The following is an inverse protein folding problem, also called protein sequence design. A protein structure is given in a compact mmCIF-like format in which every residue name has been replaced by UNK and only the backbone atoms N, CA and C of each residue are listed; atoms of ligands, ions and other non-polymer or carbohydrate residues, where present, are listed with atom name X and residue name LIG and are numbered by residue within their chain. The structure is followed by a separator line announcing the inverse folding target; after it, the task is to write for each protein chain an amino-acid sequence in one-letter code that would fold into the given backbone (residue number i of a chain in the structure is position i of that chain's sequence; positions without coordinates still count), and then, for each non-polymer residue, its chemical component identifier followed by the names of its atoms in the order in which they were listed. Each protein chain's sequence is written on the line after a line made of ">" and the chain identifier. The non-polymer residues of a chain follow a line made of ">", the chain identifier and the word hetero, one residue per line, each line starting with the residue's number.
data_IF_762586872406
#
_entry.id   IF_762586872406
#
_cell.length_a   1.000
_cell.length_b   1.000
_cell.length_c   1.000
_cell.angle_alpha   90.00
_cell.angle_beta   90.00
_cell.angle_gamma   90.00
#
_symmetry.space_group_name_H-M   'P 1'
#
loop_
_entity.id
_entity.type
_entity.pdbx_description
1 polymer ?
#
# COMPACT_ATOMS: atom_id res chain seq x y z
N UNK A 1 -26.38 -22.56 3.27
CA UNK A 1 -25.50 -21.07 3.30
C UNK A 1 -26.79 -19.84 4.03
N UNK A 2 -26.11 -19.17 4.57
CA UNK A 2 -27.08 -17.62 4.94
C UNK A 2 -27.45 -17.05 4.10
N UNK A 3 -28.78 -16.80 4.33
CA UNK A 3 -29.40 -15.49 3.51
C UNK A 3 -29.20 -14.41 3.37
N UNK A 4 -29.44 -13.37 2.42
CA UNK A 4 -28.54 -11.70 2.62
C UNK A 4 -29.36 -11.41 3.97
N UNK A 5 -30.70 -11.60 4.47
CA UNK A 5 -31.47 -11.13 5.30
C UNK A 5 -30.19 -11.64 7.07
N UNK A 6 -29.58 -12.34 6.84
CA UNK A 6 -29.08 -12.93 7.82
C UNK A 6 -27.84 -12.45 8.17
N UNK A 7 -26.78 -11.88 7.07
CA UNK A 7 -25.93 -11.02 6.95
C UNK A 7 -26.52 -9.71 7.54
N UNK A 8 -27.59 -8.70 7.28
CA UNK A 8 -27.98 -7.62 7.11
C UNK A 8 -28.46 -8.14 8.99
N UNK A 9 -28.79 -8.93 9.77
CA UNK A 9 -29.18 -8.90 10.61
C UNK A 9 -27.69 -9.08 11.90
N UNK A 10 -26.47 -9.70 11.43
CA UNK A 10 -25.44 -9.75 11.97
C UNK A 10 -24.50 -8.28 11.48
N UNK A 11 -24.69 -7.73 10.67
CA UNK A 11 -24.07 -6.17 10.73
C UNK A 11 -24.62 -5.06 11.56
N UNK A 12 -26.08 -5.57 12.14
CA UNK A 12 -26.96 -4.40 13.27
C UNK A 12 -26.76 -5.27 14.07
N UNK A 13 -26.34 -6.45 14.60
CA UNK A 13 -26.11 -6.62 16.17
C UNK A 13 -24.26 -6.63 16.14
N UNK A 14 -23.72 -6.46 15.57
CA UNK A 14 -22.28 -5.99 15.91
C UNK A 14 -21.70 -4.80 15.99
N UNK A 15 -22.90 -3.89 15.29
CA UNK A 15 -22.88 -1.97 16.20
C UNK A 15 -23.47 -1.60 16.88
N UNK A 16 -24.13 -2.98 18.18
CA UNK A 16 -25.21 -2.31 19.25
C UNK A 16 -24.10 -2.85 20.20
N UNK A 17 -23.35 -3.75 20.09
CA UNK A 17 -22.35 -4.69 20.79
C UNK A 17 -20.63 -3.48 21.19
N UNK A 18 -20.94 -2.56 20.23
CA UNK A 18 -19.55 -1.90 20.38
C UNK A 18 -20.01 -0.80 21.48
N UNK A 19 -20.77 -0.32 22.01
CA UNK A 19 -21.16 0.51 22.93
C UNK A 19 -20.89 0.46 24.24
N UNK A 20 -20.14 -0.71 24.81
CA UNK A 20 -19.89 -1.38 25.90
C UNK A 20 -18.71 -2.17 25.94
N UNK A 21 -17.75 -1.27 26.02
CA UNK A 21 -16.27 -2.36 27.01
C UNK A 21 -15.83 -1.51 28.21
N UNK A 22 -15.48 -2.45 29.31
CA UNK A 22 -14.74 -1.93 29.84
C UNK A 22 -12.96 -1.51 29.96
N UNK A 23 -12.50 -0.13 30.81
CA UNK A 23 -10.59 -0.68 30.55
C UNK A 23 -9.87 -1.38 31.31
N UNK A 24 -9.07 -1.88 30.63
CA UNK A 24 -7.91 -2.49 31.17
C UNK A 24 -6.90 -2.39 31.42
N UNK A 25 -6.87 -1.77 32.36
CA UNK A 25 -5.68 -1.34 33.01
C UNK A 25 -4.73 -2.61 33.41
N UNK A 26 -3.41 -2.61 33.26
CA UNK A 26 -2.52 -3.53 33.63
C UNK A 26 -1.79 -4.75 32.81
N UNK A 27 -0.62 -4.61 32.30
CA UNK A 27 0.24 -5.73 32.01
C UNK A 27 1.29 -4.99 31.92
N UNK A 28 2.20 -5.81 32.56
CA UNK A 28 3.52 -5.40 33.41
C UNK A 28 4.68 -5.24 31.72
N UNK A 29 5.77 -4.77 32.19
CA UNK A 29 6.55 -4.08 31.33
C UNK A 29 7.82 -5.21 31.01
N UNK A 30 8.23 -5.84 30.09
CA UNK A 30 9.14 -7.14 30.11
C UNK A 30 10.67 -6.36 30.18
N UNK A 31 11.52 -6.70 30.60
CA UNK A 31 12.93 -5.89 31.32
C UNK A 31 13.49 -5.84 29.86
N UNK A 32 14.47 -4.58 29.84
CA UNK A 32 15.71 -4.17 28.96
C UNK A 32 16.88 -5.22 28.96
N UNK A 33 16.94 -5.83 28.19
CA UNK A 33 18.32 -6.23 28.08
C UNK A 33 19.19 -4.97 27.42
N UNK A 34 20.76 -4.82 27.51
CA UNK A 34 21.69 -4.12 26.86
C UNK A 34 21.57 -3.96 25.59
N UNK A 35 20.96 -3.58 24.60
CA UNK A 35 21.76 -3.32 22.96
C UNK A 35 23.01 -3.40 22.85
N UNK A 36 23.93 -4.17 21.95
CA UNK A 36 25.06 -3.31 21.31
C UNK A 36 24.49 -2.49 20.16
N UNK A 37 24.65 -1.06 20.57
CA UNK A 37 24.70 -0.06 19.63
C UNK A 37 25.35 -0.36 18.59
N UNK A 38 24.16 -0.53 16.85
CA UNK A 38 24.72 -0.01 15.83
C UNK A 38 25.24 1.32 15.46
N UNK A 39 26.37 1.97 15.02
CA UNK A 39 26.62 3.22 14.52
C UNK A 39 25.36 3.79 13.94
N UNK A 40 25.06 5.03 14.45
CA UNK A 40 24.41 6.06 14.34
C UNK A 40 23.84 6.30 12.79
N UNK A 41 22.55 6.29 12.18
CA UNK A 41 22.93 7.43 11.09
C UNK A 41 23.12 8.75 11.13
N UNK A 42 23.93 9.33 11.07
CA UNK A 42 24.55 10.89 10.94
C UNK A 42 24.31 11.68 9.94
N UNK A 43 22.71 12.26 10.46
CA UNK A 43 21.77 13.50 9.51
C UNK A 43 22.78 14.50 10.17
N UNK A 44 23.05 15.22 9.57
CA UNK A 44 23.52 16.56 10.04
C UNK A 44 22.84 17.48 9.84
N UNK A 45 22.64 18.50 10.52
CA UNK A 45 21.58 19.39 10.95
C UNK A 45 20.98 20.38 10.20
N UNK A 46 19.41 20.19 10.31
CA UNK A 46 18.85 20.71 8.93
C UNK A 46 18.26 21.60 9.67
N UNK A 47 18.98 22.97 10.35
CA UNK A 47 18.06 24.67 10.64
C UNK A 47 16.92 24.75 9.51
N UNK A 48 15.73 25.40 10.17
CA UNK A 48 14.92 26.22 9.99
C UNK A 48 14.13 26.48 8.77
N UNK A 49 13.12 25.10 9.01
CA UNK A 49 11.90 25.01 7.66
C UNK A 49 10.82 26.09 7.79
N UNK A 50 10.62 27.53 6.99
CA UNK A 50 9.45 28.05 7.13
C UNK A 50 8.27 27.59 7.52
N UNK A 51 6.92 27.67 7.95
CA UNK A 51 5.82 27.12 8.59
C UNK A 51 4.42 27.03 7.17
N UNK A 52 4.11 25.42 7.47
CA UNK A 52 3.31 25.13 7.63
C UNK A 52 1.93 24.88 6.26
N UNK A 53 2.31 25.71 5.28
CA UNK A 53 1.59 24.78 4.15
C UNK A 53 2.03 23.87 3.46
N UNK A 54 1.35 23.02 2.94
CA UNK A 54 1.71 21.42 2.19
C UNK A 54 2.22 22.13 0.93
N UNK A 55 3.34 22.54 0.19
CA UNK A 55 3.81 22.96 -1.01
C UNK A 55 3.43 22.44 -2.02
N UNK A 56 2.24 23.06 -3.07
CA UNK A 56 1.68 22.89 -3.98
C UNK A 56 2.84 22.79 -5.18
N UNK A 57 2.78 21.32 -5.99
CA UNK A 57 3.10 20.91 -7.68
C UNK A 57 2.83 21.78 -8.01
N UNK A 58 2.90 23.28 -9.16
CA UNK A 58 2.79 23.62 -9.93
C UNK A 58 2.70 23.14 -11.02
N UNK A 59 1.84 22.34 -11.49
CA UNK A 59 1.16 22.47 -12.68
C UNK A 59 0.16 22.77 -13.24
N UNK A 60 -0.34 24.28 -12.99
CA UNK A 60 -1.05 25.00 -13.70
C UNK A 60 -0.58 25.16 -15.05
N UNK A 61 -1.95 25.71 -15.97
CA UNK A 61 -1.83 25.70 -17.43
C UNK A 61 -1.15 24.41 -18.15
N UNK A 62 -0.86 23.57 -17.56
CA UNK A 62 0.36 22.17 -18.72
C UNK A 62 -0.74 21.61 -19.20
N UNK A 63 -0.56 20.97 -20.07
CA UNK A 63 -1.68 20.36 -21.04
C UNK A 63 -2.07 19.18 -20.30
N UNK A 64 -3.11 18.95 -20.15
CA UNK A 64 -3.97 17.37 -19.23
C UNK A 64 -4.79 16.75 -20.67
N UNK A 65 -4.49 15.69 -20.14
CA UNK A 65 -5.51 14.33 -21.20
C UNK A 65 -6.01 13.78 -20.28
N UNK A 66 -7.11 12.98 -20.31
CA UNK A 66 -7.87 11.90 -19.73
C UNK A 66 -6.58 11.08 -19.87
N UNK A 67 -7.01 10.34 -18.18
CA UNK A 67 -5.98 9.29 -18.07
C UNK A 67 -6.71 7.60 -18.76
N UNK A 68 -6.50 6.70 -19.44
CA UNK A 68 -7.13 5.57 -20.21
C UNK A 68 -6.30 4.75 -19.36
N UNK A 69 -5.46 4.41 -18.62
CA UNK A 69 -4.66 2.74 -17.92
C UNK A 69 -5.17 2.81 -16.91
N UNK A 70 -5.32 1.55 -15.88
CA UNK A 70 -5.21 1.18 -14.47
C UNK A 70 -6.06 2.07 -13.44
N UNK A 71 -6.99 1.88 -12.74
CA UNK A 71 -7.15 2.76 -11.62
C UNK A 71 -8.56 3.30 -11.17
N UNK A 72 -8.88 3.33 -9.82
CA UNK A 72 -10.67 3.62 -9.76
C UNK A 72 -11.33 4.94 -9.54
N UNK A 73 -10.09 5.94 -9.46
CA UNK A 73 -10.81 7.29 -9.94
C UNK A 73 -10.37 8.01 -10.88
N UNK A 74 -11.17 8.88 -11.39
CA UNK A 74 -10.83 9.62 -12.74
C UNK A 74 -9.90 10.53 -12.39
N UNK A 75 -8.54 10.26 -13.23
CA UNK A 75 -7.50 11.08 -13.57
C UNK A 75 -7.03 11.43 -14.59
N UNK A 76 -6.21 12.75 -14.71
CA UNK A 76 -5.57 13.38 -15.56
C UNK A 76 -4.48 12.94 -15.74
N UNK A 77 -3.52 12.60 -17.16
CA UNK A 77 -2.21 13.15 -17.54
C UNK A 77 -1.92 14.44 -17.29
N UNK A 78 -1.27 15.02 -16.93
CA UNK A 78 -0.61 16.51 -16.83
C UNK A 78 1.12 16.26 -17.41
N UNK A 79 1.58 17.05 -18.54
CA UNK A 79 2.56 17.33 -18.95
C UNK A 79 3.71 18.61 -18.82
N UNK A 80 4.08 18.11 -17.90
CA UNK A 80 5.35 19.87 -18.17
C UNK A 80 6.67 19.42 -17.96
N UNK A 81 7.15 20.24 -19.53
CA UNK A 81 8.01 19.97 -20.26
C UNK A 81 8.08 18.20 -20.28
N UNK A 82 9.34 18.07 -20.19
CA UNK A 82 9.14 16.12 -20.35
C UNK A 82 8.91 15.42 -19.27
N UNK A 83 8.33 16.25 -17.92
CA UNK A 83 8.06 15.05 -17.05
C UNK A 83 6.18 15.07 -17.44
N UNK A 84 5.91 13.89 -16.85
CA UNK A 84 4.46 13.46 -17.20
C UNK A 84 4.18 13.11 -15.87
N UNK A 85 3.14 13.45 -14.86
CA UNK A 85 2.01 13.27 -14.00
C UNK A 85 1.00 12.95 -14.19
N UNK A 86 0.49 11.66 -13.09
CA UNK A 86 -0.72 10.94 -13.48
C UNK A 86 -1.86 12.00 -12.03
N UNK A 87 -2.59 12.95 -12.26
CA UNK A 87 -3.23 13.63 -11.09
C UNK A 87 -4.38 13.12 -11.33
N UNK A 88 -4.67 12.52 -9.51
CA UNK A 88 -6.13 11.91 -9.38
C UNK A 88 -7.08 12.71 -8.58
N UNK A 89 -8.41 12.74 -8.59
CA UNK A 89 -8.97 13.12 -7.48
C UNK A 89 -8.52 12.30 -5.95
N UNK A 90 -8.95 13.08 -4.70
CA UNK A 90 -9.54 12.23 -3.89
C UNK A 90 -10.98 12.24 -3.76
N UNK A 91 -11.09 12.27 -1.70
CA UNK A 91 -12.43 12.80 -1.53
C UNK A 91 -12.39 14.18 -1.48
N UNK A 92 -11.11 14.67 -0.87
CA UNK A 92 -11.06 16.04 -0.44
C UNK A 92 -9.50 16.39 -0.04
N UNK A 93 -9.18 17.45 -0.18
CA UNK A 93 -7.82 18.31 -0.06
C UNK A 93 -6.88 17.68 1.36
N UNK A 94 -7.47 17.41 2.18
CA UNK A 94 -7.53 17.04 3.27
C UNK A 94 -6.50 15.13 2.71
N UNK A 95 -7.76 14.56 2.50
CA UNK A 95 -6.97 13.48 1.93
C UNK A 95 -5.86 12.94 1.26
N UNK A 96 -6.11 14.15 0.35
CA UNK A 96 -5.05 14.45 -0.74
C UNK A 96 -3.94 14.25 -0.15
N UNK A 97 -3.46 15.40 0.93
CA UNK A 97 -2.26 15.87 1.89
C UNK A 97 -1.52 14.32 2.27
N UNK A 98 -2.86 14.09 2.98
CA UNK A 98 -2.27 12.66 3.69
C UNK A 98 -1.46 11.68 2.95
N UNK A 99 -2.52 11.48 1.83
CA UNK A 99 -2.08 10.25 0.76
C UNK A 99 -0.87 10.80 0.49
N UNK A 100 -0.31 12.13 -0.08
CA UNK A 100 0.72 12.31 -0.52
C UNK A 100 1.86 12.23 1.18
N UNK A 101 1.71 12.44 2.03
CA UNK A 101 2.72 12.65 3.38
C UNK A 101 2.98 11.05 3.70
N UNK A 102 1.91 9.91 3.31
CA UNK A 102 2.22 8.62 3.53
C UNK A 102 2.83 8.14 2.57
N UNK A 103 2.78 8.67 1.30
CA UNK A 103 3.68 8.29 0.24
C UNK A 103 5.37 8.38 0.41
N UNK A 104 5.37 9.98 0.71
CA UNK A 104 6.90 10.11 1.16
C UNK A 104 7.25 9.17 2.53
N UNK A 105 6.83 9.39 3.68
CA UNK A 105 6.78 8.42 4.51
C UNK A 105 7.14 7.11 4.34
N UNK A 106 6.40 6.53 3.35
CA UNK A 106 6.60 4.96 2.83
C UNK A 106 8.53 5.40 1.95
N UNK A 107 8.50 6.21 1.33
CA UNK A 107 10.15 6.42 0.46
C UNK A 107 11.02 6.56 1.39
N UNK A 108 10.39 6.99 3.12
CA UNK A 108 11.63 6.95 3.64
C UNK A 108 12.34 5.58 4.09
N UNK A 109 11.99 4.51 3.78
CA UNK A 109 12.33 2.99 3.94
C UNK A 109 13.70 2.59 2.88
N UNK A 110 13.65 3.72 2.30
CA UNK A 110 14.78 3.42 1.34
C UNK A 110 13.75 2.70 0.07
N UNK A 111 12.59 2.12 0.10
CA UNK A 111 12.16 1.78 -0.93
C UNK A 111 11.35 2.47 -1.94
N UNK A 112 10.83 1.96 -3.98
CA UNK A 112 10.63 3.15 -4.36
C UNK A 112 9.46 3.32 -4.52
N UNK A 113 8.72 4.44 -4.41
CA UNK A 113 7.40 4.70 -4.66
C UNK A 113 7.90 5.94 -5.64
N UNK A 114 6.70 6.27 -6.52
CA UNK A 114 6.26 8.25 -7.23
C UNK A 114 7.13 9.04 -6.55
N UNK A 115 7.26 9.75 -7.10
CA UNK A 115 7.60 11.61 -6.21
C UNK A 115 5.86 11.98 -6.61
N UNK A 116 5.67 12.00 -5.21
CA UNK A 116 4.42 12.67 -5.41
C UNK A 116 4.19 14.10 -4.46
N UNK A 117 2.88 14.69 -5.28
CA UNK A 117 2.98 16.36 -4.51
C UNK A 117 1.54 16.50 -4.90
N UNK A 118 1.05 17.55 -3.76
CA UNK A 118 -0.62 18.65 -4.16
C UNK A 118 -0.55 19.10 -4.90
N UNK A 119 -1.37 19.07 -6.29
CA UNK A 119 -1.73 19.51 -7.01
C UNK A 119 -3.11 20.33 -7.00
N UNK A 120 -2.84 21.40 -7.97
CA UNK A 120 -3.95 22.61 -7.69
C UNK A 120 -5.36 22.03 -8.47
N UNK A 121 -6.63 22.35 -8.82
CA UNK A 121 -7.87 22.09 -9.54
C UNK A 121 -7.20 22.00 -11.48
N UNK A 122 -6.94 20.50 -11.57
CA UNK A 122 -6.68 20.46 -12.69
C UNK A 122 -8.06 20.42 -13.75
N UNK A 123 -7.79 21.10 -14.87
CA UNK A 123 -8.98 20.77 -15.99
C UNK A 123 -9.52 19.14 -16.25
N UNK A 124 -11.21 19.33 -16.44
CA UNK A 124 -11.06 17.75 -15.97
C UNK A 124 -11.25 16.83 -14.62
N UNK A 125 -11.09 17.52 -13.97
CA UNK A 125 -11.31 16.83 -12.45
C UNK A 125 -12.10 17.85 -11.79
N UNK A 126 -12.54 17.80 -10.41
CA UNK A 126 -13.32 18.86 -9.62
C UNK A 126 -12.70 19.58 -9.38
N UNK A 127 -13.56 20.66 -9.40
CA UNK A 127 -13.00 21.89 -9.14
C UNK A 127 -12.99 22.49 -7.67
N UNK A 128 -12.00 23.38 -7.28
CA UNK A 128 -11.90 23.87 -5.49
C UNK A 128 -11.33 22.54 -4.88
N UNK A 129 -10.52 21.74 -4.86
CA UNK A 129 -10.08 20.45 -4.18
C UNK A 129 -8.83 20.65 -4.91
N UNK A 130 -7.97 20.18 -3.97
CA UNK A 130 -6.59 19.75 -3.82
C UNK A 130 -6.46 18.50 -4.46
N UNK A 131 -5.45 17.48 -5.21
CA UNK A 131 -5.41 16.50 -5.98
C UNK A 131 -4.14 15.78 -5.61
N UNK A 132 -3.95 14.65 -5.84
CA UNK A 132 -2.54 14.06 -5.70
C UNK A 132 -2.12 13.85 -7.62
N UNK A 133 -1.08 14.52 -7.17
CA UNK A 133 -0.28 14.05 -8.60
C UNK A 133 0.99 13.08 -8.09
N UNK A 134 1.26 12.30 -8.96
CA UNK A 134 2.42 11.31 -8.64
C UNK A 134 3.06 11.33 -10.15
N UNK A 135 4.06 11.58 -10.33
CA UNK A 135 5.34 11.43 -11.43
C UNK A 135 5.22 10.21 -12.18
N UNK A 136 4.54 10.20 -13.32
CA UNK A 136 4.40 8.88 -14.52
C UNK A 136 6.09 8.39 -14.44
N UNK A 137 6.42 7.18 -14.35
CA UNK A 137 7.59 6.12 -14.44
C UNK A 137 7.12 5.78 -16.17
N UNK A 138 7.81 5.98 -16.92
CA UNK A 138 7.16 5.18 -18.36
C UNK A 138 7.92 3.95 -17.69
N UNK A 139 9.01 3.44 -17.73
CA UNK A 139 9.30 1.69 -17.65
C UNK A 139 8.50 0.99 -16.37
N UNK A 140 7.65 1.97 -15.28
CA UNK A 140 6.78 0.97 -14.66
C UNK A 140 5.72 -0.10 -15.45
N UNK A 141 5.76 -1.09 -14.52
CA UNK A 141 4.36 -2.00 -15.36
C UNK A 141 4.10 -2.78 -13.66
N UNK A 142 2.81 -2.35 -13.65
CA UNK A 142 2.06 -2.93 -12.10
C UNK A 142 2.06 -4.63 -12.52
N UNK A 143 1.84 -5.18 -10.84
CA UNK A 143 2.45 -6.35 -10.86
C UNK A 143 1.01 -7.32 -11.96
N UNK A 144 0.00 -6.66 -12.44
CA UNK A 144 -0.95 -7.60 -12.50
C UNK A 144 -0.62 -7.55 -14.30
N UNK A 145 -0.17 -6.23 -14.60
CA UNK A 145 0.16 -6.53 -16.38
C UNK A 145 1.24 -7.48 -16.38
N UNK A 146 2.50 -7.07 -15.66
CA UNK A 146 3.55 -7.65 -15.64
C UNK A 146 3.44 -9.41 -15.77
N UNK A 147 3.07 -9.52 -14.56
CA UNK A 147 2.94 -11.11 -14.53
C UNK A 147 1.88 -12.01 -16.17
N UNK A 148 0.86 -10.80 -16.94
CA UNK A 148 0.19 -10.96 -18.09
C UNK A 148 1.72 -10.86 -19.29
N UNK A 149 2.77 -10.27 -19.20
CA UNK A 149 4.14 -10.30 -20.04
C UNK A 149 4.74 -11.45 -20.34
N UNK A 150 5.50 -11.27 -21.88
CA UNK A 150 6.12 -12.37 -22.06
C UNK A 150 7.40 -12.34 -21.51
N UNK A 151 8.09 -10.93 -20.91
CA UNK A 151 9.35 -10.83 -19.75
C UNK A 151 9.02 -11.96 -18.65
N UNK A 152 7.98 -11.45 -17.46
CA UNK A 152 7.45 -12.18 -17.08
C UNK A 152 7.41 -14.39 -17.33
N UNK A 153 6.74 -14.61 -18.02
CA UNK A 153 6.67 -15.74 -18.70
C UNK A 153 8.38 -16.25 -19.11
N UNK A 154 9.30 -15.76 -19.62
CA UNK A 154 10.68 -16.12 -19.69
C UNK A 154 11.60 -16.15 -18.53
N UNK A 155 11.06 -14.87 -17.40
CA UNK A 155 11.74 -15.36 -16.43
C UNK A 155 11.56 -16.18 -15.60
N UNK A 156 9.89 -16.90 -15.36
CA UNK A 156 9.75 -18.36 -14.83
C UNK A 156 10.28 -19.22 -15.54
N UNK A 157 10.22 -19.33 -16.49
CA UNK A 157 10.24 -20.61 -17.60
C UNK A 157 12.39 -20.81 -17.48
N UNK A 158 12.82 -19.79 -17.09
CA UNK A 158 14.28 -19.48 -16.96
C UNK A 158 14.56 -19.98 -15.50
N UNK A 159 14.11 -19.62 -14.72
CA UNK A 159 14.15 -20.01 -13.63
C UNK A 159 13.72 -21.44 -12.86
N UNK A 160 13.07 -22.00 -13.76
CA UNK A 160 11.88 -23.29 -13.47
C UNK A 160 11.30 -23.49 -15.06
N UNK A 161 12.16 -24.42 -15.51
CA UNK A 161 11.52 -24.58 -16.98
C UNK A 161 10.21 -25.51 -17.11
N UNK A 162 10.23 -26.43 -15.40
CA UNK A 162 8.55 -27.43 -15.07
C UNK A 162 7.76 -26.25 -15.08
N UNK A 163 7.37 -25.30 -14.09
CA UNK A 163 6.33 -24.28 -14.12
C UNK A 163 6.24 -24.07 -15.95
N UNK A 164 6.91 -23.71 -16.35
CA UNK A 164 6.85 -22.75 -17.99
C UNK A 164 5.02 -23.54 -18.30
N UNK A 165 4.52 -24.33 -18.71
CA UNK A 165 3.38 -25.00 -18.79
C UNK A 165 2.24 -24.65 -18.00
N UNK A 166 2.18 -24.71 -17.26
CA UNK A 166 1.57 -24.34 -15.92
C UNK A 166 1.53 -23.04 -15.71
N UNK A 167 2.55 -22.02 -15.84
CA UNK A 167 2.37 -20.31 -16.43
C UNK A 167 1.33 -20.17 -17.24
N UNK A 168 1.89 -20.86 -18.96
CA UNK A 168 0.91 -20.38 -19.65
C UNK A 168 -0.27 -20.78 -19.73
N UNK A 169 -0.63 -21.94 -19.22
CA UNK A 169 -1.89 -22.26 -19.10
C UNK A 169 -2.75 -21.34 -17.99
N UNK A 170 -2.17 -20.77 -16.83
CA UNK A 170 -2.92 -19.78 -15.84
C UNK A 170 -2.83 -18.01 -16.63
N UNK A 171 -2.24 -18.08 -17.79
CA UNK A 171 -2.28 -16.63 -18.36
C UNK A 171 -3.59 -17.31 -19.40
N UNK A 172 -3.84 -17.98 -20.26
CA UNK A 172 -4.98 -18.48 -20.69
C UNK A 172 -5.91 -18.38 -19.81
N UNK A 173 -5.91 -18.89 -19.14
CA UNK A 173 -7.66 -19.09 -17.82
C UNK A 173 -7.56 -17.40 -17.23
N UNK A 174 -6.50 -16.52 -17.41
CA UNK A 174 -6.80 -15.05 -16.96
C UNK A 174 -7.42 -14.10 -18.39
N UNK A 175 -6.85 -14.34 -19.62
CA UNK A 175 -7.21 -14.25 -20.56
C UNK A 175 -8.79 -14.51 -20.94
N UNK A 176 -9.24 -15.68 -20.64
CA UNK A 176 -10.35 -16.26 -21.04
C UNK A 176 -11.21 -15.28 -19.96
N UNK A 177 -10.84 -15.21 -18.44
CA UNK A 177 -11.83 -14.00 -17.54
C UNK A 177 -11.72 -13.32 -17.86
N UNK A 178 -11.07 -12.59 -18.44
CA UNK A 178 -11.26 -11.17 -18.67
C UNK A 178 -12.17 -11.11 -20.44
N UNK A 179 -12.13 -12.04 -21.17
CA UNK A 179 -12.87 -11.75 -21.92
C UNK A 179 -13.81 -12.45 -22.46
N UNK A 180 -14.53 -13.34 -21.35
CA UNK A 180 -15.62 -13.36 -20.45
C UNK A 180 -16.38 -12.01 -20.02
N UNK A 181 -15.77 -11.56 -19.21
CA UNK A 181 -16.43 -10.61 -18.45
C UNK A 181 -16.35 -9.08 -19.59
N UNK A 182 -15.33 -9.54 -20.54
CA UNK A 182 -15.85 -7.96 -21.56
C UNK A 182 -16.62 -8.48 -22.41
N UNK A 183 -17.26 -9.65 -22.78
CA UNK A 183 -18.88 -9.95 -23.36
C UNK A 183 -19.46 -9.94 -22.51
N UNK A 184 -19.40 -10.06 -21.37
CA UNK A 184 -20.86 -9.40 -20.39
C UNK A 184 -20.94 -8.21 -20.38
N UNK A 185 -20.47 -7.25 -20.06
CA UNK A 185 -20.11 -6.19 -20.24
C UNK A 185 -20.84 -5.23 -21.56
N UNK A 186 -20.71 -6.01 -22.60
CA UNK A 186 -20.49 -5.55 -23.88
C UNK A 186 -22.37 -5.66 -24.08
N UNK A 187 -23.10 -6.86 -24.03
CA UNK A 187 -23.70 -7.43 -24.05
C UNK A 187 -24.89 -6.87 -23.24
N UNK A 188 -24.58 -6.50 -21.75
CA UNK A 188 -25.24 -5.83 -20.81
C UNK A 188 -25.75 -4.23 -20.99
N UNK A 189 -24.31 -3.75 -21.85
CA UNK A 189 -24.26 -1.83 -21.84
C UNK A 189 -23.87 -1.50 -20.93
N UNK A 190 -23.71 -1.69 -20.14
CA UNK A 190 -23.18 -1.12 -18.36
C UNK A 190 -22.16 -1.08 -18.28
N UNK A 191 -21.34 -0.49 -17.10
CA UNK A 191 -20.44 -0.78 -16.21
C UNK A 191 -20.24 -1.77 -15.94
N UNK A 192 -19.38 -2.27 -15.14
CA UNK A 192 -19.05 -3.45 -14.52
C UNK A 192 -19.69 -3.48 -13.42
N UNK A 193 -19.58 -2.19 -12.21
CA UNK A 193 -20.38 -1.31 -10.82
C UNK A 193 -21.59 -1.09 -11.09
N UNK A 194 -21.99 -1.08 -11.92
CA UNK A 194 -23.77 -0.97 -11.93
C UNK A 194 -24.16 -2.26 -12.56
N UNK A 195 -23.93 -3.71 -12.59
CA UNK A 195 -24.13 -4.85 -12.89
C UNK A 195 -25.16 -5.72 -11.29
N UNK A 196 -26.22 -5.96 -11.96
CA UNK A 196 -27.33 -6.67 -10.55
C UNK A 196 -27.27 -7.92 -11.11
N UNK A 197 -27.72 -9.00 -10.01
CA UNK A 197 -28.41 -10.07 -10.55
C UNK A 197 -27.49 -11.38 -10.56
N UNK A 198 -27.72 -11.54 -11.65
CA UNK A 198 -27.11 -13.00 -12.17
C UNK A 198 -26.07 -12.36 -13.13
N UNK A 199 -26.38 -11.84 -13.68
CA UNK A 199 -24.86 -10.62 -14.27
C UNK A 199 -23.78 -10.25 -13.23
N UNK A 200 -23.92 -9.86 -12.41
CA UNK A 200 -23.44 -9.19 -10.81
C UNK A 200 -22.34 -10.81 -10.40
N UNK A 201 -23.17 -11.71 -10.13
CA UNK A 201 -22.19 -12.91 -9.96
C UNK A 201 -21.48 -13.65 -10.58
N UNK A 202 -22.08 -13.57 -12.30
CA UNK A 202 -21.36 -14.27 -13.56
C UNK A 202 -20.05 -13.19 -13.64
N UNK A 203 -20.23 -12.03 -13.35
CA UNK A 203 -18.74 -11.02 -13.37
C UNK A 203 -17.95 -11.16 -11.94
N UNK A 204 -18.51 -11.21 -11.17
CA UNK A 204 -17.75 -11.89 -10.16
C UNK A 204 -17.21 -13.17 -10.13
N UNK A 205 -17.91 -14.33 -10.25
CA UNK A 205 -17.35 -15.16 -10.22
C UNK A 205 -16.06 -15.55 -11.49
N UNK A 206 -15.86 -14.51 -12.73
CA UNK A 206 -15.03 -14.97 -13.74
C UNK A 206 -13.95 -13.85 -13.04
N UNK A 207 -14.11 -12.88 -12.45
CA UNK A 207 -13.41 -11.55 -11.69
C UNK A 207 -12.60 -12.59 -10.26
N UNK A 208 -13.34 -13.48 -9.80
CA UNK A 208 -12.55 -14.71 -8.83
C UNK A 208 -11.17 -15.54 -9.48
N UNK A 209 -11.92 -15.99 -10.82
CA UNK A 209 -10.89 -16.44 -11.98
C UNK A 209 -9.67 -16.33 -12.04
N UNK A 210 -9.62 -14.52 -12.38
CA UNK A 210 -9.04 -14.00 -13.53
C UNK A 210 -8.12 -13.89 -12.10
N UNK A 211 -8.39 -13.38 -10.34
CA UNK A 211 -7.62 -13.00 -9.37
C UNK A 211 -6.91 -14.11 -8.85
N UNK A 212 -7.34 -15.48 -9.14
CA UNK A 212 -6.75 -16.43 -8.60
C UNK A 212 -5.51 -17.17 -9.86
N UNK A 213 -5.73 -17.11 -10.94
CA UNK A 213 -4.66 -16.86 -11.75
C UNK A 213 -3.91 -16.03 -11.58
N UNK A 214 -3.73 -14.87 -11.66
CA UNK A 214 -2.47 -13.52 -11.04
C UNK A 214 -1.92 -14.27 -9.68
N UNK A 215 -2.71 -14.08 -8.36
CA UNK A 215 -2.18 -15.24 -7.46
C UNK A 215 -1.39 -16.33 -7.84
N UNK A 216 -1.48 -17.22 -8.31
CA UNK A 216 -0.92 -18.28 -8.55
C UNK A 216 0.21 -17.73 -9.34
N UNK A 217 0.22 -16.94 -10.43
CA UNK A 217 1.19 -16.58 -11.40
C UNK A 217 2.35 -15.68 -10.35
N UNK A 218 1.87 -15.22 -10.01
CA UNK A 218 2.52 -14.59 -8.70
C UNK A 218 2.99 -15.73 -7.64
N UNK A 219 3.36 -16.59 -7.48
CA UNK A 219 3.75 -17.70 -6.71
C UNK A 219 4.98 -17.98 -7.67
N UNK A 220 4.64 -18.43 -9.08
CA UNK A 220 5.79 -19.25 -10.02
C UNK A 220 7.17 -18.04 -10.28
N UNK A 221 6.70 -16.49 -9.94
CA UNK A 221 8.04 -15.58 -10.16
C UNK A 221 9.09 -16.24 -9.35
N UNK A 222 10.27 -15.82 -9.96
CA UNK A 222 11.79 -16.33 -9.25
C UNK A 222 11.77 -15.24 -8.28
N UNK A 223 12.67 -16.19 -7.11
CA UNK A 223 12.88 -15.40 -5.66
C UNK A 223 13.41 -13.92 -5.07
N UNK A 224 14.25 -13.43 -6.84
CA UNK A 224 14.60 -12.04 -6.44
C UNK A 224 13.27 -10.84 -6.25
N UNK A 225 12.59 -11.43 -7.39
CA UNK A 225 11.05 -10.62 -7.69
C UNK A 225 10.26 -10.54 -6.22
N UNK A 226 9.78 -11.89 -5.54
CA UNK A 226 9.22 -12.22 -4.60
C UNK A 226 9.88 -11.26 -3.57
N UNK A 227 11.14 -11.33 -3.57
CA UNK A 227 11.72 -10.78 -2.25
C UNK A 227 11.79 -9.48 -2.79
N UNK A 228 11.36 -8.26 -3.60
CA UNK A 228 10.99 -7.20 -3.72
C UNK A 228 9.74 -6.42 -3.31
N UNK A 229 8.79 -7.67 -3.66
CA UNK A 229 7.25 -7.47 -2.84
C UNK A 229 7.15 -8.04 -1.52
N UNK A 230 8.13 -9.10 -0.92
CA UNK A 230 8.54 -8.78 0.67
C UNK A 230 8.50 -7.25 1.19
N UNK A 231 9.65 -6.74 0.99
CA UNK A 231 10.14 -5.63 1.18
C UNK A 231 8.91 -4.51 1.42
N UNK A 232 8.59 -4.10 -0.30
CA UNK A 232 7.39 -3.61 0.35
C UNK A 232 6.07 -3.86 0.85
N UNK A 233 5.97 -5.55 1.25
CA UNK A 233 4.50 -5.52 1.78
C UNK A 233 5.18 -5.76 4.02
N UNK A 234 6.20 -5.71 3.68
CA UNK A 234 6.82 -4.99 5.53
C UNK A 234 6.74 -4.20 5.94
N UNK A 235 6.91 -2.45 4.74
CA UNK A 235 7.13 -1.51 4.56
C UNK A 235 5.38 -1.03 4.85
N UNK A 236 4.68 -1.77 4.19
CA UNK A 236 3.03 -1.65 3.98
C UNK A 236 2.06 -2.26 5.56
N UNK A 237 3.01 -3.26 5.97
CA UNK A 237 2.51 -3.48 7.26
C UNK A 237 2.74 -2.67 8.49
N UNK A 238 3.71 -1.37 8.47
CA UNK A 238 4.47 -0.46 8.94
C UNK A 238 3.42 0.47 8.52
N UNK A 239 3.17 0.80 7.95
CA UNK A 239 2.23 1.87 7.52
C UNK A 239 0.73 1.98 7.70
N UNK A 240 0.19 0.65 7.98
CA UNK A 240 -1.19 0.07 7.45
C UNK A 240 -1.11 0.32 6.50
N UNK A 241 -0.88 -0.25 5.26
CA UNK A 241 -1.45 -0.89 4.03
C UNK A 241 -3.08 -1.38 3.91
N UNK A 242 -4.56 -1.05 3.97
CA UNK A 242 -5.43 -2.03 3.93
C UNK A 242 -5.46 -2.54 2.10
N UNK A 243 -4.92 -2.07 1.62
CA UNK A 243 -5.17 -2.32 -0.05
C UNK A 243 -3.83 -2.65 -0.56
N UNK A 244 -2.22 -3.28 0.03
CA UNK A 244 -1.41 -3.07 -0.53
C UNK A 244 -1.14 -4.46 -1.98
N UNK A 245 -1.91 -5.18 -2.03
CA UNK A 245 -2.06 -5.36 -3.81
C UNK A 245 -3.84 -5.82 -3.88
N UNK A 246 -4.15 -4.88 -4.27
CA UNK A 246 -5.44 -4.36 -4.75
C UNK A 246 -6.30 -5.78 -5.63
N UNK A 247 -7.24 -5.72 -5.35
CA UNK A 247 -8.24 -6.79 -6.73
C UNK A 247 -7.55 -7.22 -8.21
N UNK A 248 -6.34 -6.20 -8.59
CA UNK A 248 -5.94 -6.39 -9.61
C UNK A 248 -4.47 -6.59 -9.98
N UNK A 249 -3.90 -6.36 -8.81
CA UNK A 249 -2.49 -6.17 -8.14
C UNK A 249 -1.61 -4.94 -8.64
N UNK A 250 -2.42 -4.17 -9.01
CA UNK A 250 -2.37 -2.68 -9.49
C UNK A 250 -1.22 -1.77 -9.00
N UNK A 251 -1.35 -2.08 -7.21
CA UNK A 251 -1.04 -1.07 -6.24
C UNK A 251 0.98 -1.29 -6.00
N UNK A 252 0.95 -2.05 -6.77
CA UNK A 252 2.28 -2.63 -6.68
C UNK A 252 2.38 -2.97 -7.76
N UNK A 253 3.97 -3.07 -8.28
CA UNK A 253 4.85 -3.48 -10.01
C UNK A 253 6.29 -2.97 -9.94
N UNK A 254 6.66 -3.61 -11.32
CA UNK A 254 8.36 -3.18 -11.38
C UNK A 254 8.50 -1.80 -12.35
N UNK A 255 9.74 -1.13 -11.64
CA UNK A 255 10.12 -0.72 -12.77
C UNK A 255 11.59 -0.78 -13.05
N UNK A 256 12.22 -0.24 -14.42
CA UNK A 256 13.75 -0.18 -14.52
C UNK A 256 14.46 0.60 -13.95
N UNK A 257 15.62 0.54 -12.99
CA UNK A 257 16.93 0.63 -12.69
C UNK A 257 17.98 0.24 -13.26
N UNK A 258 18.70 1.00 -14.21
CA UNK A 258 19.98 0.03 -14.69
C UNK A 258 19.73 -1.09 -15.20
N UNK A 259 18.48 -1.32 -15.92
CA UNK A 259 18.00 -2.60 -16.52
C UNK A 259 18.01 -3.43 -15.32
N UNK A 260 18.05 -3.13 -14.36
CA UNK A 260 17.58 -4.49 -13.24
C UNK A 260 15.91 -3.70 -13.01
N UNK A 261 15.05 -5.22 -12.42
CA UNK A 261 13.49 -4.78 -12.28
C UNK A 261 13.69 -4.51 -10.57
N UNK A 262 13.08 -2.83 -10.32
CA UNK A 262 13.47 -3.38 -8.56
C UNK A 262 11.46 -2.71 -8.45
N UNK A 263 11.09 -2.94 -7.13
CA UNK A 263 9.70 -3.72 -6.88
C UNK A 263 9.34 -1.65 -6.60
N UNK A 264 8.42 -1.17 -6.98
CA UNK A 264 7.11 0.21 -6.82
C UNK A 264 5.71 -0.55 -6.36
N UNK A 265 5.83 0.58 -5.27
CA UNK A 265 4.52 0.92 -4.78
C UNK A 265 3.87 2.18 -5.16
N UNK A 266 2.66 1.77 -5.46
CA UNK A 266 1.67 2.90 -5.56
C UNK A 266 0.69 2.96 -4.55
N UNK A 267 -0.26 4.32 -4.87
CA UNK A 267 -1.89 4.99 -4.55
C UNK A 267 -1.46 4.17 -2.47
N UNK A 268 -1.33 5.20 -2.29
CA UNK A 268 -1.14 5.96 -0.51
C UNK A 268 -2.21 6.15 -0.10
N UNK A 269 -3.95 6.07 -0.64
CA UNK A 269 -4.99 6.52 -0.32
C UNK A 269 -5.42 4.91 0.31
N UNK A 270 -4.99 4.09 0.86
CA UNK A 270 -5.83 2.94 1.93
C UNK A 270 -4.48 3.22 2.89
N UNK A 271 -3.28 3.91 3.16
CA UNK A 271 -2.40 3.96 4.17
C UNK A 271 -2.80 4.70 5.76
N UNK A 272 -1.80 4.74 6.37
CA UNK A 272 -2.40 5.26 7.95
C UNK A 272 -3.54 5.71 8.32
N UNK A 273 -4.11 6.57 8.99
CA UNK A 273 -5.59 6.60 9.22
C UNK A 273 -6.41 6.60 8.19
N UNK A 274 -6.04 6.61 7.23
CA UNK A 274 -7.16 6.77 5.66
C UNK A 274 -7.74 5.55 5.28
N UNK A 275 -9.04 5.58 5.47
CA UNK A 275 -10.39 4.83 5.81
C UNK A 275 -11.07 4.66 4.41
N UNK A 276 -12.43 4.50 4.43
CA UNK A 276 -13.42 4.65 3.33
C UNK A 276 -14.24 5.57 3.75
N UNK A 277 -14.85 5.88 2.12
CA UNK A 277 -16.11 6.81 1.91
C UNK A 277 -17.03 6.67 2.47
N UNK A 278 -18.28 6.85 3.76
CA UNK A 278 -19.60 6.49 3.87
C UNK A 278 -20.36 6.46 3.15
N UNK A 279 -20.94 5.53 2.62
CA UNK A 279 -21.94 5.17 1.42
C UNK A 279 -23.07 6.52 1.53
N UNK A 280 -23.49 7.10 3.17
CA UNK A 280 -24.75 7.38 2.84
C UNK A 280 -24.32 9.27 3.02
N UNK A 281 -23.24 9.68 3.43
CA UNK A 281 -23.00 11.12 3.82
C UNK A 281 -21.68 11.30 2.64
N UNK A 282 -21.42 10.28 2.10
CA UNK A 282 -20.11 10.65 0.73
C UNK A 282 -18.79 11.17 1.54
N UNK A 283 -18.89 11.31 3.00
CA UNK A 283 -17.24 12.08 3.32
C UNK A 283 -16.59 10.77 3.58
N UNK A 284 -15.09 10.95 3.55
CA UNK A 284 -13.87 9.88 4.33
C UNK A 284 -14.01 9.98 5.66
N UNK A 285 -13.75 8.63 6.49
CA UNK A 285 -13.68 8.13 7.46
C UNK A 285 -12.40 7.85 7.89
N UNK A 286 -11.89 8.16 9.00
CA UNK A 286 -10.72 7.25 9.35
C UNK A 286 -10.97 6.10 9.34
N UNK A 287 -9.68 4.77 9.74
CA UNK A 287 -10.11 3.41 9.75
C UNK A 287 -11.13 3.15 10.74
N UNK A 288 -10.36 3.91 11.89
CA UNK A 288 -11.54 3.04 13.30
C UNK A 288 -12.59 3.46 12.65
N UNK A 289 -13.12 4.15 11.93
CA UNK A 289 -15.00 4.43 11.76
C UNK A 289 -14.91 3.94 10.79
N UNK A 290 -14.26 2.98 9.98
CA UNK A 290 -14.72 2.61 8.16
C UNK A 290 -14.64 0.93 8.19
N UNK A 291 -14.50 0.51 9.23
CA UNK A 291 -14.13 -1.62 9.32
C UNK A 291 -15.49 -2.26 8.84
N UNK A 292 -16.58 -1.28 9.03
CA UNK A 292 -17.82 -1.83 8.08
C UNK A 292 -18.00 -1.57 6.98
N UNK A 293 -17.65 -0.02 6.42
CA UNK A 293 -17.83 0.42 5.09
C UNK A 293 -17.01 -0.39 4.67
N UNK A 294 -15.77 -0.96 4.78
CA UNK A 294 -14.34 -1.78 4.08
C UNK A 294 -15.47 -3.07 3.27
N UNK A 295 -16.63 -3.53 4.16
CA UNK A 295 -17.07 -4.44 3.85
C UNK A 295 -17.72 -4.21 2.81
N UNK A 296 -18.93 -3.48 3.35
CA UNK A 296 -20.10 -2.85 2.86
C UNK A 296 -19.92 -2.27 1.13
N UNK A 297 -18.58 -1.52 0.95
CA UNK A 297 -18.96 -0.94 -0.19
C UNK A 297 -17.69 -1.97 -1.42
N UNK A 298 -17.89 -2.91 -1.05
CA UNK A 298 -17.51 -3.94 -2.17
C UNK A 298 -18.58 -4.06 -2.88
N UNK A 299 -18.04 -3.95 -4.41
CA UNK A 299 -19.65 -3.80 -5.64
C UNK A 299 -19.88 -5.72 -5.64
N UNK A 300 -20.80 -6.19 -5.46
CA UNK A 300 -21.24 -6.95 -5.85
C UNK A 300 -20.84 -7.70 -7.07
N UNK A 301 -20.56 -7.34 -8.13
CA UNK A 301 -19.89 -7.34 -9.31
C UNK A 301 -18.22 -8.04 -9.53
N UNK A 302 -18.09 -7.49 -7.99
CA UNK A 302 -16.41 -8.17 -7.84
C UNK A 302 -16.56 -9.28 -6.68
N UNK A 303 -15.74 -10.05 -6.92
CA UNK A 303 -15.28 -11.88 -5.94
C UNK A 303 -15.47 -10.83 -4.38
N UNK A 304 -16.27 -12.14 -3.82
CA UNK A 304 -16.60 -11.38 -2.31
C UNK A 304 -15.34 -11.96 -1.39
N UNK A 305 -15.53 -10.55 -0.63
CA UNK A 305 -14.37 -10.96 0.81
C UNK A 305 -14.61 -11.89 1.43
N UNK A 306 -13.19 -12.95 1.04
CA UNK A 306 -14.01 -14.00 1.87
C UNK A 306 -14.45 -14.03 3.39
N UNK A 307 -14.86 -15.01 3.81
CA UNK A 307 -15.98 -15.04 5.34
C UNK A 307 -14.82 -14.91 6.40
N UNK A 308 -13.65 -15.11 6.72
CA UNK A 308 -12.44 -15.12 7.53
C UNK A 308 -11.95 -13.80 7.92
N UNK A 309 -12.48 -13.12 6.78
CA UNK A 309 -12.11 -11.23 7.03
C UNK A 309 -13.51 -10.92 7.70
N UNK A 310 -14.91 -10.84 6.85
CA UNK A 310 -16.09 -10.61 7.49
C UNK A 310 -16.17 -10.81 8.70
N UNK A 311 -16.14 -11.42 9.41
CA UNK A 311 -16.28 -12.54 10.85
C UNK A 311 -14.95 -11.78 11.60
N UNK A 312 -14.14 -11.03 11.07
CA UNK A 312 -12.81 -10.12 11.47
C UNK A 312 -12.97 -8.52 11.60
N UNK A 313 -14.39 -8.45 11.21
CA UNK A 313 -14.33 -6.72 10.78
C UNK A 313 -13.92 -5.84 12.23
N UNK A 314 -14.67 -6.20 13.27
CA UNK A 314 -14.58 -5.11 14.48
C UNK A 314 -12.60 -5.51 15.01
N UNK A 315 -11.96 -6.31 14.41
CA UNK A 315 -10.74 -6.22 14.94
C UNK A 315 -9.64 -5.69 13.70
N UNK A 316 -10.24 -5.08 12.50
CA UNK A 316 -9.43 -4.74 11.73
C UNK A 316 -8.83 -3.67 12.06
N UNK A 317 -7.30 -3.73 11.83
CA UNK A 317 -6.08 -3.18 12.24
C UNK A 317 -6.59 -1.21 11.92
N UNK A 318 -7.04 -0.31 13.06
CA UNK A 318 -7.16 0.89 12.55
C UNK A 318 -5.77 1.72 12.53
N UNK A 319 -4.83 1.88 12.68
CA UNK A 319 -3.67 2.20 13.31
C UNK A 319 -3.36 1.92 14.49
N UNK A 320 -3.46 0.59 15.05
CA UNK A 320 -3.47 0.31 16.31
C UNK A 320 -1.72 0.32 16.36
N UNK A 321 -0.81 0.32 17.37
CA UNK A 321 0.08 0.46 17.96
C UNK A 321 1.48 -0.36 17.50
N UNK A 322 0.32 -2.04 17.21
CA UNK A 322 0.93 -3.57 16.78
C UNK A 322 0.58 -3.61 15.53
N UNK A 323 0.98 -3.65 14.48
CA UNK A 323 0.62 -4.61 12.96
C UNK A 323 0.10 -6.00 13.26
N UNK A 324 0.41 -6.78 14.63
CA UNK A 324 0.21 -8.01 14.47
C UNK A 324 0.96 -9.28 13.46
N UNK A 325 1.02 -10.18 13.51
CA UNK A 325 1.99 -11.14 12.90
C UNK A 325 1.90 -10.74 11.95
N UNK A 326 3.24 -11.15 10.64
CA UNK A 326 3.46 -10.45 9.15
C UNK A 326 2.23 -11.34 8.35
N UNK A 327 2.59 -13.13 8.93
CA UNK A 327 1.33 -13.63 8.02
C UNK A 327 -0.02 -13.60 8.43
N UNK A 328 -0.28 -13.02 9.17
CA UNK A 328 -1.58 -12.28 10.20
C UNK A 328 -2.44 -11.39 9.03
N UNK A 329 -3.08 -11.86 7.90
CA UNK A 329 -4.03 -10.74 7.06
C UNK A 329 -4.99 -10.83 7.66
N UNK A 330 -5.41 -11.54 8.40
CA UNK A 330 -7.14 -11.29 8.97
C UNK A 330 -7.53 -9.83 9.41
N UNK A 331 -6.65 -8.98 9.97
CA UNK A 331 -6.42 -8.05 10.68
C UNK A 331 -6.65 -6.65 9.32
N UNK A 332 -6.56 -7.00 7.98
CA UNK A 332 -6.97 -6.10 6.86
C UNK A 332 -8.09 -6.78 6.10
N UNK A 333 -9.20 -5.60 5.95
CA UNK A 333 -9.95 -6.02 5.03
C UNK A 333 -10.02 -6.82 3.59
N UNK A 334 -9.17 -6.42 2.89
CA UNK A 334 -8.37 -7.17 1.66
C UNK A 334 -6.97 -7.55 1.71
N UNK A 335 -6.81 -7.83 3.02
CA UNK A 335 -5.12 -8.47 3.21
C UNK A 335 -4.83 -9.90 2.68
N UNK A 336 -6.36 -10.58 1.88
CA UNK A 336 -6.01 -11.87 1.31
C UNK A 336 -5.53 -11.69 0.03
N UNK A 337 -5.41 -10.63 -0.68
CA UNK A 337 -5.00 -10.15 -1.69
C UNK A 337 -3.30 -10.17 -1.59
N UNK A 338 -3.05 -10.01 -0.75
CA UNK A 338 -1.72 -10.44 -0.35
C UNK A 338 -1.42 -11.74 -0.15
N UNK A 339 -1.82 -12.51 -0.04
CA UNK A 339 -2.02 -14.29 0.52
C UNK A 339 -0.53 -14.24 -0.21
N UNK A 340 -0.29 -14.97 -1.16
CA UNK A 340 1.04 -15.26 -1.91
C UNK A 340 2.48 -14.93 -1.63
N UNK A 341 2.39 -13.35 -1.00
CA UNK A 341 3.46 -12.60 -0.15
C UNK A 341 3.83 -13.54 1.15
N UNK A 342 2.52 -13.01 1.60
CA UNK A 342 2.39 -13.87 3.39
C UNK A 342 2.71 -15.31 3.19
N UNK A 343 2.16 -16.03 2.32
CA UNK A 343 2.49 -17.25 2.69
C UNK A 343 4.30 -17.57 2.63
N UNK A 344 4.69 -16.72 2.42
CA UNK A 344 6.31 -17.02 2.44
C UNK A 344 6.82 -17.08 3.72
N UNK A 345 5.70 -16.34 4.70
CA UNK A 345 6.46 -16.32 6.89
C UNK A 345 5.64 -17.44 7.18
N UNK A 346 4.94 -18.70 6.65
CA UNK A 346 4.01 -19.79 7.24
C UNK A 346 5.03 -20.89 7.42
N UNK A 347 4.43 -22.10 7.92
CA UNK A 347 5.88 -22.86 8.34
C UNK A 347 5.98 -24.00 7.02
N UNK A 348 6.96 -24.55 6.39
CA UNK A 348 7.84 -24.92 7.26
C UNK A 348 9.30 -24.60 7.85
N UNK A 349 9.64 -25.07 8.81
CA UNK A 349 10.40 -24.30 10.29
C UNK A 349 11.80 -23.96 9.68
N UNK A 350 12.23 -23.97 8.39
CA UNK A 350 13.30 -23.01 7.35
C UNK A 350 12.92 -22.02 6.43
N UNK A 351 12.80 -20.80 6.96
CA UNK A 351 12.59 -20.05 5.74
C UNK A 351 14.07 -19.92 4.50
N UNK A 352 13.51 -19.65 3.60
CA UNK A 352 14.23 -20.09 2.57
C UNK A 352 15.85 -18.72 2.84
N UNK A 353 16.42 -18.91 2.39
CA UNK A 353 17.65 -18.32 2.76
C UNK A 353 17.37 -16.54 2.20
N UNK A 354 17.18 -16.76 0.77
CA UNK A 354 16.59 -15.14 0.50
C UNK A 354 15.48 -14.62 1.01
N UNK A 355 14.90 -15.26 1.73
CA UNK A 355 13.32 -14.73 2.61
C UNK A 355 13.99 -14.15 4.01
N UNK A 356 14.75 -15.06 4.56
CA UNK A 356 15.38 -14.82 6.02
C UNK A 356 16.24 -13.63 5.66
N UNK A 357 16.75 -13.29 4.44
CA UNK A 357 17.84 -12.21 4.60
C UNK A 357 17.50 -10.88 4.49
N UNK A 358 16.43 -10.88 3.30
CA UNK A 358 15.03 -9.93 3.25
C UNK A 358 14.45 -9.30 4.68
N UNK A 359 14.08 -10.47 5.02
CA UNK A 359 13.10 -10.19 6.36
C UNK A 359 14.24 -8.99 7.52
N UNK A 360 15.75 -9.74 7.54
CA UNK A 360 17.02 -8.90 8.38
C UNK A 360 17.09 -7.83 7.70
N UNK A 361 17.32 -7.54 6.29
CA UNK A 361 17.23 -6.12 5.56
C UNK A 361 16.15 -5.27 5.98
N UNK A 362 14.93 -5.74 6.39
CA UNK A 362 13.62 -4.62 6.30
C UNK A 362 13.82 -4.67 8.04
N UNK A 363 14.01 -5.45 8.70
CA UNK A 363 14.42 -5.40 10.02
C UNK A 363 15.20 -3.79 10.73
N UNK A 364 16.38 -4.59 9.29
CA UNK A 364 17.75 -2.98 9.62
C UNK A 364 17.09 -2.14 8.89
N UNK A 365 16.29 -1.78 8.16
CA UNK A 365 15.75 -0.25 6.99
C UNK A 365 14.71 -0.11 8.32
N UNK A 366 13.95 -0.80 9.15
CA UNK A 366 13.06 0.43 10.29
C UNK A 366 14.03 0.24 11.06
N UNK A 367 15.13 -0.15 12.14
CA UNK A 367 15.97 0.20 12.34
C UNK A 367 16.52 1.43 12.53
N UNK A 368 17.47 1.70 11.44
CA UNK A 368 17.62 2.46 10.90
C UNK A 368 16.93 3.91 10.18
N UNK A 369 15.45 3.72 10.49
CA UNK A 369 14.02 4.91 9.96
C UNK A 369 15.04 6.20 9.97
N UNK A 370 15.08 7.31 9.29
CA UNK A 370 15.48 8.52 9.52
C UNK A 370 14.54 9.09 9.93
N UNK A 371 14.50 9.25 11.69
CA UNK A 371 13.29 10.08 12.62
C UNK A 371 13.26 11.08 12.04
N UNK A 372 14.31 11.81 12.20
CA UNK A 372 14.39 13.32 11.97
C UNK A 372 13.83 13.84 10.67
N UNK A 373 13.96 13.02 9.67
CA UNK A 373 13.22 13.29 7.86
C UNK A 373 11.60 12.76 8.44
N UNK A 374 11.64 11.63 9.23
CA UNK A 374 9.93 10.85 9.71
C UNK A 374 9.48 12.60 10.36
N UNK A 375 9.87 12.98 11.27
CA UNK A 375 8.89 14.42 11.95
C UNK A 375 8.99 15.54 10.94
N UNK A 376 10.14 15.66 10.44
CA UNK A 376 9.89 16.78 9.05
C UNK A 376 9.05 16.49 8.19
N UNK A 377 9.02 15.55 7.48
CA UNK A 377 7.96 15.15 6.34
C UNK A 377 6.29 15.21 7.16
N UNK A 378 6.35 14.84 7.75
CA UNK A 378 5.18 14.87 9.24
C UNK A 378 4.71 16.82 9.43
N UNK A 379 5.49 17.16 9.24
CA UNK A 379 5.07 18.70 10.25
C UNK A 379 5.16 19.54 8.67
N UNK A 380 5.75 18.96 8.04
CA UNK A 380 5.64 19.65 6.39
C UNK A 380 4.48 19.24 5.45
N UNK A 381 3.84 17.80 5.30
CA UNK A 381 2.83 17.73 4.20
C UNK A 381 1.71 17.25 5.26
N UNK A 382 1.38 16.85 6.29
CA UNK A 382 0.48 16.96 7.48
C UNK A 382 -0.58 17.81 7.12
N UNK A 383 -2.11 17.45 6.92
CA UNK A 383 -2.97 18.54 7.02
C UNK A 383 -3.32 19.11 8.59
N UNK A 384 -3.01 20.17 8.80
CA UNK A 384 -3.48 21.08 9.98
C UNK A 384 -5.19 20.48 9.74
N UNK A 385 -5.69 20.01 10.85
CA UNK A 385 -7.26 19.04 10.61
C UNK A 385 -7.95 20.10 10.95
N UNK A 386 -9.23 20.77 10.27
CA UNK A 386 -10.25 21.65 10.69
C UNK A 386 -10.39 21.06 12.16
N UNK A 387 -10.31 22.31 13.46
CA UNK A 387 -10.74 21.96 14.32
C UNK A 387 -11.95 21.83 14.87
N UNK A 388 -12.69 20.83 14.91
CA UNK A 388 -14.03 20.46 15.51
C UNK A 388 -14.98 19.97 14.57
N UNK A 389 -14.59 19.19 13.98
CA UNK A 389 -15.47 18.22 12.96
C UNK A 389 -14.68 16.74 12.93
N UNK A 390 -16.22 16.32 13.14
CA UNK A 390 -15.82 14.69 13.36
C UNK A 390 -16.00 14.26 11.61
N UNK A 391 -15.36 13.58 11.62
CA UNK A 391 -14.29 12.77 12.53
C UNK A 391 -12.98 13.09 12.31
N UNK A 392 -12.90 12.96 13.51
CA UNK A 392 -11.18 13.87 13.63
C UNK A 392 -10.39 12.84 13.23
N UNK A 393 -9.93 13.68 12.52
CA UNK A 393 -7.99 12.94 11.70
C UNK A 393 -7.14 12.94 12.58
N UNK A 394 -5.78 12.04 13.14
CA UNK A 394 -4.88 12.31 14.04
C UNK A 394 -4.08 13.60 13.51
N UNK A 395 -3.53 14.04 14.60
CA UNK A 395 -2.02 15.56 14.73
C UNK A 395 -1.27 15.08 14.04
N UNK A 396 -0.40 15.85 14.00
CA UNK A 396 0.69 15.41 13.18
C UNK A 396 1.34 14.32 13.97
N UNK A 397 1.26 14.52 15.68
CA UNK A 397 1.88 14.06 16.80
C UNK A 397 1.69 12.88 17.03
N UNK A 398 0.32 12.99 16.70
CA UNK A 398 -0.58 11.54 17.08
C UNK A 398 0.07 10.39 15.90
N UNK A 399 -0.06 10.86 14.84
CA UNK A 399 0.35 10.50 13.80
C UNK A 399 2.21 9.57 13.69
N UNK A 400 2.87 10.36 14.02
CA UNK A 400 4.30 10.56 14.27
C UNK A 400 4.63 9.06 15.59
N UNK A 401 3.54 9.45 16.53
CA UNK A 401 3.89 8.76 17.78
C UNK A 401 3.04 6.70 17.34
N UNK A 402 1.92 7.05 16.64
CA UNK A 402 1.45 5.47 16.15
C UNK A 402 2.57 5.18 15.07
N UNK A 403 3.02 5.55 14.08
CA UNK A 403 4.19 4.66 13.40
C UNK A 403 5.74 4.98 13.84
N UNK A 404 6.14 5.20 15.17
CA UNK A 404 7.10 4.77 15.97
C UNK A 404 6.59 3.96 17.07
N UNK A 405 5.49 3.60 17.17
CA UNK A 405 5.25 2.31 18.05
C UNK A 405 4.82 0.81 16.65
N UNK A 406 4.25 1.30 15.98
CA UNK A 406 4.25 0.43 14.95
C UNK A 406 5.73 -0.23 14.23
N UNK A 407 6.78 0.72 13.82
CA UNK A 407 7.84 0.04 13.35
C UNK A 407 8.63 -0.28 15.09
N UNK A 408 8.33 0.17 16.47
CA UNK A 408 9.05 -0.60 17.52
C UNK A 408 8.50 -2.21 17.71
N UNK A 409 7.29 -2.31 17.72
CA UNK A 409 6.71 -3.49 17.20
C UNK A 409 6.92 -4.29 16.27
N UNK A 410 6.76 -4.13 14.99
CA UNK A 410 7.90 -4.89 14.11
C UNK A 410 9.06 -4.95 14.48
N UNK A 411 9.99 -4.36 14.76
CA UNK A 411 11.43 -4.80 15.14
C UNK A 411 11.24 -5.43 15.94
N UNK A 412 10.52 -5.64 17.28
CA UNK A 412 10.61 -6.56 17.82
C UNK A 412 10.25 -8.15 17.46
N UNK A 413 10.00 -8.21 16.28
CA UNK A 413 9.63 -9.31 15.54
C UNK A 413 11.02 -9.83 14.96
N UNK A 414 11.94 -9.19 14.80
CA UNK A 414 13.44 -9.79 14.34
C UNK A 414 14.55 -9.84 15.60
N UNK A 415 15.33 -10.51 15.62
CA UNK A 415 16.31 -10.46 16.78
C UNK A 415 17.30 -9.73 16.36
N UNK A 416 17.58 -8.60 17.38
CA UNK A 416 18.70 -7.85 16.95
C UNK A 416 19.94 -8.65 16.63
N UNK A 417 20.94 -9.78 17.47
CA UNK A 417 21.42 -10.23 17.13
C UNK A 417 21.84 -10.74 15.70
N UNK A 418 20.69 -11.58 14.67
CA UNK A 418 20.52 -12.18 13.55
C UNK A 418 20.80 -10.72 12.95
N UNK A 419 19.81 -9.28 13.11
CA UNK A 419 20.42 -8.15 12.42
C UNK A 419 21.63 -8.11 12.44
N UNK A 420 22.33 -8.00 13.22
CA UNK A 420 23.64 -7.61 13.63
C UNK A 420 24.86 -8.36 12.57
N UNK A 421 24.36 -9.55 13.04
CA UNK A 421 25.55 -10.90 12.10
C UNK A 421 25.08 -10.74 10.97
N UNK A 422 24.06 -10.55 9.93
CA UNK A 422 23.65 -9.84 8.58
C UNK A 422 24.52 -8.80 8.10
N UNK A 423 24.59 -7.56 8.70
CA UNK A 423 25.37 -6.47 8.62
C UNK A 423 27.04 -6.89 8.48
N UNK A 424 27.33 -7.99 9.75
CA UNK A 424 28.37 -7.66 9.58
C UNK A 424 29.24 -9.44 8.08
N UNK A 425 28.04 -9.85 8.21
CA UNK A 425 28.21 -10.95 6.64
C UNK A 425 28.05 -10.55 5.55
N UNK A 426 27.75 -9.40 5.42
CA UNK A 426 27.06 -8.45 3.95
C UNK A 426 27.73 -6.91 4.28
N UNK A 427 28.82 -6.50 4.48
CA UNK A 427 28.66 -5.03 5.24
C UNK A 427 28.19 -3.98 3.73
N UNK A 428 28.45 -4.81 2.78
CA UNK A 428 28.74 -4.24 1.49
C UNK A 428 27.55 -4.05 0.99
N UNK A 429 25.87 -4.98 1.02
CA UNK A 429 24.65 -4.57 1.55
C UNK A 429 23.92 -3.72 2.17
N UNK A 430 24.81 -3.68 3.52
CA UNK A 430 24.26 -2.95 4.89
C UNK A 430 24.74 -1.20 4.18
N UNK A 431 25.65 -1.07 4.08
CA UNK A 431 26.23 0.29 3.07
C UNK A 431 24.86 0.49 2.28
N UNK A 432 24.85 -0.20 0.91
CA UNK A 432 24.03 0.08 0.14
C UNK A 432 22.27 0.50 0.73
N UNK A 433 21.72 -0.33 1.77
CA UNK A 433 20.67 0.24 2.80
C UNK A 433 20.90 1.48 3.04
N UNK A 434 22.21 1.67 4.13
CA UNK A 434 21.99 3.36 4.64
C UNK A 434 22.14 4.60 3.59
N UNK A 435 23.07 4.17 2.45
CA UNK A 435 22.74 5.24 1.50
C UNK A 435 21.51 5.30 0.75
N UNK A 436 20.61 4.22 0.55
CA UNK A 436 19.00 4.58 -0.04
C UNK A 436 18.33 5.02 0.95
N UNK A 437 18.52 4.74 2.41
CA UNK A 437 17.46 5.91 3.47
C UNK A 437 18.18 7.24 3.59
N UNK A 438 19.90 7.13 3.52
CA UNK A 438 20.24 8.52 3.43
C UNK A 438 19.52 9.53 2.14
N UNK A 439 19.60 9.17 1.02
CA UNK A 439 19.53 9.78 -0.06
C UNK A 439 17.62 9.77 -0.03
N UNK A 440 17.15 8.85 0.33
CA UNK A 440 15.30 8.99 0.58
C UNK A 440 15.38 10.08 1.48
N UNK A 441 15.98 10.05 2.75
CA UNK A 441 15.56 11.47 3.62
C UNK A 441 15.90 12.79 3.20
N UNK A 442 17.13 13.09 1.99
CA UNK A 442 17.37 13.87 1.75
C UNK A 442 16.38 14.35 0.67
N UNK A 443 15.83 13.79 -0.62
CA UNK A 443 15.18 13.88 -1.64
C UNK A 443 13.50 14.15 -0.98
N UNK A 444 13.50 13.50 0.47
CA UNK A 444 11.72 13.79 0.99
C UNK A 444 11.95 15.28 1.64
N UNK A 445 13.04 15.66 2.22
CA UNK A 445 13.37 16.95 2.80
C UNK A 445 13.72 18.33 1.96
N UNK A 446 14.13 17.89 0.81
CA UNK A 446 14.82 18.74 -0.17
C UNK A 446 12.98 20.07 -1.24
N UNK A 447 13.37 20.66 -1.00
CA UNK A 447 12.77 21.90 -1.93
C UNK A 447 11.94 21.21 -3.15
N UNK A 448 10.89 21.13 -3.96
CA UNK A 448 10.49 20.69 -4.99
C UNK A 448 11.67 21.18 -6.11
N UNK A 449 12.06 23.16 -5.81
CA UNK A 449 12.61 23.39 -6.62
C UNK A 449 14.33 23.03 -6.58
N UNK A 450 14.36 22.20 -5.77
CA UNK A 450 16.24 22.15 -5.77
C UNK A 450 16.62 20.50 -5.81
N UNK A 451 15.23 19.60 -6.59
CA UNK A 451 15.52 18.45 -7.20
C UNK A 451 16.28 18.99 -8.66
N UNK A 452 17.25 17.89 -8.55
CA UNK A 452 17.74 18.26 -10.37
C UNK A 452 17.63 17.27 -10.98
N UNK A 453 16.99 17.23 -11.90
CA UNK A 453 16.90 16.45 -13.44
C UNK A 453 16.72 15.33 -13.11
#
# INVERSE_FOLDING_TARGET
>A
MPTPAVARALITSAIQRTSSLPSLAGIPEPARTPRRSLPALVVLHLHNAPARVPQMLDLADCPARPWRGAGSQPAMIVTRGDECWRVKATADATCSAMEVTLGKLFQLTGLVAPDTGLVAAVEGLPTGSRHVGSRFEADFQDLGDFLMSDAAAALVAAADPSARSTYEALRADHAQAVSDNTRLLNDAGIEWWALRGEDAQQHAANDQRRFNALDAMNRLLPRPLRCEQLRHFIASRWLCNWDQLNYRLENFGYTLRNGVRVGMSLDFGACGPLGFRDLQTGAMLPKAASQAVAIAQRPPSLFPIPLAYVVNVGHFDAMCGDSGPLHDLTAWPYGFQSDSIAALFRPPVVLDPDVSDTLLEMGYRLERLPLPALAAVIERHWPEGPGGAAPAWPTADELAAHLLRRRDALLARFDPAQIADWVQADPDRAARVRQELTNAAQAMLRAPADRPD
#
